data_IF_989809831242
#
_entry.id   IF_989809831242
#
_cell.length_a   1.000
_cell.length_b   1.000
_cell.length_c   1.000
_cell.angle_alpha   90.00
_cell.angle_beta   90.00
_cell.angle_gamma   90.00
#
_symmetry.space_group_name_H-M   'P 1'
#
loop_
_entity.id
_entity.type
_entity.pdbx_description
1 polymer ?
#
# COMPACT_ATOMS: atom_id res chain seq x y z
N UNK A 1 -10.41 -38.05 22.49
CA UNK A 1 -9.58 -36.81 21.98
C UNK A 1 -10.24 -36.05 21.05
N UNK A 2 -10.65 -34.88 21.44
CA UNK A 2 -11.91 -34.27 19.86
C UNK A 2 -10.41 -33.06 19.79
N UNK A 3 -10.48 -33.13 18.39
CA UNK A 3 -9.82 -32.22 17.51
C UNK A 3 -11.13 -30.90 17.31
N UNK A 4 -10.64 -29.53 17.35
CA UNK A 4 -11.57 -28.56 16.28
C UNK A 4 -10.84 -27.51 15.78
N UNK A 5 -11.84 -26.85 14.99
CA UNK A 5 -11.07 -26.00 13.96
C UNK A 5 -11.58 -24.51 14.33
N UNK A 6 -10.64 -23.32 14.40
CA UNK A 6 -10.93 -22.28 14.45
C UNK A 6 -10.67 -21.24 13.80
N UNK A 7 -10.59 -20.02 13.60
CA UNK A 7 -10.29 -18.77 13.01
C UNK A 7 -9.66 -17.78 14.40
N UNK A 8 -8.20 -17.41 13.56
CA UNK A 8 -7.30 -16.59 14.14
C UNK A 8 -8.66 -14.80 14.07
N UNK A 9 -8.32 -14.39 15.04
CA UNK A 9 -9.33 -12.88 14.89
C UNK A 9 -8.66 -11.63 14.05
N UNK A 10 -6.92 -12.04 13.98
CA UNK A 10 -6.19 -11.14 13.82
C UNK A 10 -5.54 -11.20 12.12
N UNK A 11 -5.72 -12.46 11.80
CA UNK A 11 -4.68 -12.95 10.27
C UNK A 11 -6.10 -13.54 9.78
N UNK A 12 -6.94 -14.14 10.51
CA UNK A 12 -7.94 -15.46 9.85
C UNK A 12 -7.73 -16.49 9.31
N UNK A 13 -6.52 -16.98 10.13
CA UNK A 13 -5.79 -18.77 9.81
C UNK A 13 -6.66 -19.47 10.81
N UNK A 14 -6.97 -20.45 9.70
CA UNK A 14 -7.87 -21.53 10.60
C UNK A 14 -6.48 -22.54 10.69
N UNK A 15 -6.79 -22.75 12.36
CA UNK A 15 -5.92 -23.30 13.50
C UNK A 15 -7.09 -24.43 13.99
N UNK A 16 -5.87 -25.81 14.35
CA UNK A 16 -6.91 -27.14 14.87
C UNK A 16 -6.28 -26.82 16.23
N UNK A 17 -6.54 -27.36 17.02
CA UNK A 17 -6.57 -27.33 18.87
C UNK A 17 -7.79 -28.39 19.53
N UNK A 18 -6.91 -28.82 20.12
CA UNK A 18 -7.52 -29.87 21.64
C UNK A 18 -8.89 -29.35 22.08
N UNK A 19 -9.49 -29.74 22.18
CA UNK A 19 -10.69 -29.47 23.05
C UNK A 19 -9.91 -29.42 25.07
N UNK A 20 -9.11 -30.14 25.17
CA UNK A 20 -8.87 -29.70 26.19
C UNK A 20 -7.93 -28.55 26.30
N UNK A 21 -7.10 -28.20 25.46
CA UNK A 21 -6.90 -26.47 25.20
C UNK A 21 -7.80 -25.13 25.12
N UNK A 22 -8.85 -25.21 25.64
CA UNK A 22 -10.23 -24.47 25.62
C UNK A 22 -9.43 -23.59 26.41
N UNK A 23 -9.71 -22.24 26.30
CA UNK A 23 -9.65 -21.39 27.21
C UNK A 23 -8.19 -20.72 27.64
N UNK A 24 -7.15 -21.84 27.01
CA UNK A 24 -5.74 -21.42 26.90
C UNK A 24 -5.12 -20.66 25.78
N UNK A 25 -4.27 -19.97 26.08
CA UNK A 25 -3.58 -18.80 25.27
C UNK A 25 -2.42 -19.65 24.39
N UNK A 26 -2.80 -19.35 22.90
CA UNK A 26 -1.77 -20.01 22.07
C UNK A 26 -0.83 -18.86 20.99
N UNK A 27 -0.09 -19.23 20.88
CA UNK A 27 0.49 -18.45 19.89
C UNK A 27 0.06 -18.94 17.81
N UNK A 28 -0.98 -17.63 17.52
CA UNK A 28 -0.92 -17.69 15.89
C UNK A 28 0.28 -18.02 15.14
N UNK A 29 0.41 -19.22 14.33
CA UNK A 29 1.87 -19.77 13.45
C UNK A 29 2.04 -18.51 12.50
N UNK A 30 0.74 -17.74 11.85
CA UNK A 30 0.87 -17.05 10.77
C UNK A 30 1.28 -15.54 11.04
N UNK A 31 0.70 -15.24 12.12
CA UNK A 31 0.79 -13.58 12.77
C UNK A 31 1.38 -13.34 13.99
N UNK A 32 1.78 -14.66 14.86
CA UNK A 32 2.45 -14.96 15.79
C UNK A 32 1.84 -13.84 16.91
N UNK A 33 0.77 -13.32 17.19
CA UNK A 33 -0.12 -13.23 18.23
C UNK A 33 -0.27 -13.99 19.27
N UNK A 34 -0.47 -13.51 20.35
CA UNK A 34 -0.85 -14.86 21.48
C UNK A 34 -2.84 -14.51 21.32
N UNK A 35 -3.59 -15.68 21.08
CA UNK A 35 -4.63 -15.90 21.06
C UNK A 35 -5.29 -16.58 21.96
N UNK A 36 -6.54 -16.55 22.53
CA UNK A 36 -6.62 -17.55 23.33
C UNK A 36 -7.99 -18.23 22.92
N UNK A 37 -7.75 -19.35 23.20
CA UNK A 37 -8.74 -20.60 22.41
C UNK A 37 -10.15 -20.84 22.56
N UNK A 38 -10.90 -20.53 21.39
CA UNK A 38 -12.30 -20.62 22.43
C UNK A 38 -13.01 -21.95 22.23
N UNK A 39 -14.33 -21.86 23.78
CA UNK A 39 -14.69 -22.92 23.92
C UNK A 39 -15.13 -23.62 22.75
N UNK A 40 -14.73 -25.28 22.54
CA UNK A 40 -14.97 -25.89 21.54
C UNK A 40 -17.00 -26.42 21.55
N UNK A 41 -18.01 -26.56 20.61
CA UNK A 41 -18.61 -26.53 20.59
C UNK A 41 -19.13 -28.25 21.22
N UNK A 42 -19.91 -28.30 21.86
CA UNK A 42 -20.15 -29.79 22.09
C UNK A 42 -20.96 -30.82 21.33
N UNK A 43 -21.37 -30.11 20.43
CA UNK A 43 -21.35 -31.28 19.27
C UNK A 43 -20.89 -30.90 17.85
N UNK A 44 -20.83 -32.34 17.00
CA UNK A 44 -19.96 -32.14 15.74
C UNK A 44 -20.93 -31.54 14.55
N UNK A 45 -21.94 -30.93 14.85
CA UNK A 45 -22.88 -30.45 13.41
C UNK A 45 -23.00 -29.54 13.99
N UNK A 46 -22.66 -28.29 14.31
CA UNK A 46 -22.71 -26.98 13.76
C UNK A 46 -21.79 -26.22 13.24
N UNK A 47 -22.17 -25.67 11.40
CA UNK A 47 -21.31 -24.72 10.44
C UNK A 47 -21.39 -23.78 11.31
N UNK A 48 -20.80 -23.08 12.26
CA UNK A 48 -20.83 -21.70 12.85
C UNK A 48 -19.15 -21.60 13.54
N UNK A 49 -18.49 -20.67 12.46
CA UNK A 49 -17.29 -19.74 13.02
C UNK A 49 -17.45 -19.45 14.19
N UNK A 50 -16.83 -19.74 15.16
CA UNK A 50 -16.66 -19.02 16.62
C UNK A 50 -15.34 -18.57 16.53
N UNK A 51 -15.53 -16.80 16.08
CA UNK A 51 -14.60 -15.89 16.83
C UNK A 51 -13.72 -15.74 17.76
N UNK A 52 -12.45 -16.30 17.74
CA UNK A 52 -12.01 -15.87 19.66
C UNK A 52 -12.02 -14.84 20.03
N UNK A 53 -11.94 -14.80 20.99
CA UNK A 53 -12.05 -13.27 22.31
C UNK A 53 -10.81 -12.44 22.19
N UNK A 54 -10.25 -11.39 21.81
CA UNK A 54 -9.32 -11.11 22.53
C UNK A 54 -8.93 -10.61 24.00
N UNK A 55 -7.44 -11.37 24.51
CA UNK A 55 -7.70 -11.35 25.77
C UNK A 55 -6.48 -9.58 26.47
N UNK A 56 -7.38 -9.21 27.17
CA UNK A 56 -6.85 -7.55 27.47
C UNK A 56 -7.80 -6.14 27.23
N UNK A 57 -8.59 -6.84 26.38
CA UNK A 57 -9.54 -5.60 26.78
C UNK A 57 -10.46 -5.54 27.51
N UNK A 58 -11.13 -4.30 28.33
CA UNK A 58 -12.18 -4.37 29.49
C UNK A 58 -13.22 -4.36 29.08
N UNK A 59 -14.45 -4.89 29.17
CA UNK A 59 -15.89 -5.37 29.11
C UNK A 59 -16.26 -4.11 28.83
N UNK A 60 -16.81 -3.81 28.01
CA UNK A 60 -17.89 -1.78 28.02
C UNK A 60 -18.75 -2.52 28.62
N UNK A 61 -19.17 -2.12 29.66
CA UNK A 61 -20.63 -2.18 30.49
C UNK A 61 -21.55 -1.32 29.99
N UNK A 62 -22.60 -1.99 29.53
CA UNK A 62 -23.75 -1.35 28.94
C UNK A 62 -24.69 -0.15 29.59
N UNK A 63 -24.81 0.83 29.03
CA UNK A 63 -25.32 1.80 29.50
C UNK A 63 -26.92 1.52 30.26
N UNK A 64 -26.86 1.61 31.57
CA UNK A 64 -28.63 1.39 32.04
C UNK A 64 -28.08 1.03 33.73
N UNK A 65 -27.98 2.44 33.95
CA UNK A 65 -29.07 2.64 35.31
C UNK A 65 -28.19 3.85 35.83
N UNK A 66 -29.41 5.06 36.76
CA UNK A 66 -29.21 6.11 37.08
C UNK A 66 -28.77 6.21 38.72
N UNK A 67 -27.94 6.94 39.09
CA UNK A 67 -27.89 7.50 40.69
C UNK A 67 -25.81 7.14 40.67
N UNK A 68 -25.24 8.26 41.61
CA UNK A 68 -24.20 8.16 41.95
C UNK A 68 -23.64 9.78 42.02
N UNK A 69 -24.39 10.29 42.78
CA UNK A 69 -23.37 11.87 42.87
C UNK A 69 -22.03 11.23 43.67
N UNK A 70 -20.93 12.09 42.75
CA UNK A 70 -19.58 12.30 43.32
C UNK A 70 -19.35 13.40 42.71
N UNK A 71 -19.66 14.78 44.15
CA UNK A 71 -18.66 16.01 44.09
C UNK A 71 -17.97 16.37 43.42
N UNK A 72 -18.00 18.36 43.26
CA UNK A 72 -17.21 19.27 42.32
C UNK A 72 -16.29 19.22 43.44
N UNK A 73 -15.18 19.69 42.19
CA UNK A 73 -13.77 19.78 42.59
C UNK A 73 -13.38 21.53 42.36
N UNK A 74 -14.07 22.65 42.53
CA UNK A 74 -14.31 24.00 41.50
C UNK A 74 -13.24 24.78 42.40
N UNK A 75 -11.85 24.17 41.85
CA UNK A 75 -10.39 24.95 41.57
C UNK A 75 -9.75 25.89 41.24
N UNK A 76 -10.46 27.21 42.11
CA UNK A 76 -9.83 28.57 41.44
C UNK A 76 -8.36 29.52 42.27
N UNK A 77 -7.66 29.76 41.25
CA UNK A 77 -6.97 30.41 41.16
C UNK A 77 -6.31 31.51 39.49
N UNK A 78 -5.13 32.11 39.71
CA UNK A 78 -5.68 33.47 38.81
C UNK A 78 -4.80 33.74 37.65
N UNK A 79 -5.37 34.56 36.61
CA UNK A 79 -4.51 34.75 35.23
C UNK A 79 -3.85 35.55 35.61
N UNK A 80 -1.99 35.83 34.63
CA UNK A 80 -0.79 36.07 34.40
C UNK A 80 -1.22 36.84 33.21
N UNK A 81 -0.92 37.87 33.00
CA UNK A 81 -1.38 38.85 31.69
C UNK A 81 -0.21 38.00 30.43
N UNK A 82 -0.77 37.42 29.45
CA UNK A 82 -0.14 36.92 28.38
C UNK A 82 0.65 38.38 27.54
N UNK A 83 0.49 39.22 27.83
CA UNK A 83 0.19 40.41 26.52
C UNK A 83 2.07 40.81 26.54
N UNK A 84 2.72 40.72 27.66
CA UNK A 84 4.11 41.10 27.47
C UNK A 84 4.85 39.91 26.40
N UNK A 85 5.05 38.89 26.52
CA UNK A 85 5.76 37.73 25.77
C UNK A 85 5.94 37.81 24.42
N UNK A 86 4.42 38.30 23.92
CA UNK A 86 4.26 38.45 22.37
C UNK A 86 4.72 39.32 21.79
N UNK A 87 4.98 40.11 22.47
CA UNK A 87 6.14 41.38 21.72
C UNK A 87 7.58 41.15 21.77
N UNK A 88 7.65 40.41 23.00
CA UNK A 88 9.70 40.02 22.93
C UNK A 88 9.65 39.17 21.76
N UNK A 89 8.86 38.01 21.55
CA UNK A 89 8.96 37.17 20.37
C UNK A 89 8.88 37.63 19.10
N UNK A 90 8.03 38.79 18.89
CA UNK A 90 7.52 39.17 17.39
C UNK A 90 8.83 40.22 17.02
N UNK A 91 9.43 40.85 17.99
CA UNK A 91 10.21 41.39 17.90
C UNK A 91 12.11 40.74 17.28
N UNK A 92 12.24 39.44 18.58
CA UNK A 92 13.26 38.99 17.38
C UNK A 92 13.10 38.06 16.18
N UNK A 93 12.10 37.63 16.37
CA UNK A 93 11.81 37.38 14.76
C UNK A 93 12.01 37.89 13.22
N UNK A 94 11.19 39.85 14.07
CA UNK A 94 11.27 40.57 12.88
C UNK A 94 13.35 40.97 12.44
N UNK A 95 13.77 41.07 13.59
CA UNK A 95 15.08 41.76 13.60
C UNK A 95 15.58 40.18 12.83
N UNK A 96 15.51 38.88 12.67
CA UNK A 96 16.34 37.96 12.13
C UNK A 96 16.00 37.79 10.99
N UNK A 97 15.01 37.57 10.04
CA UNK A 97 14.29 37.85 8.84
C UNK A 97 14.86 38.83 8.24
N UNK A 98 15.70 40.48 8.58
CA UNK A 98 16.25 41.28 8.04
C UNK A 98 17.56 41.26 7.39
N UNK A 99 18.26 40.80 8.43
CA UNK A 99 19.72 40.27 8.28
C UNK A 99 20.03 39.23 7.48
N UNK A 100 18.99 38.04 7.52
CA UNK A 100 19.11 36.84 6.40
C UNK A 100 18.87 37.68 4.84
N UNK A 101 18.15 38.50 4.69
CA UNK A 101 17.76 38.98 3.26
C UNK A 101 18.78 39.74 2.62
N UNK A 102 19.90 40.12 2.91
CA UNK A 102 21.04 41.02 2.51
C UNK A 102 22.04 40.20 2.46
N UNK A 103 22.00 39.10 2.52
CA UNK A 103 23.26 37.64 2.24
C UNK A 103 23.32 36.81 1.06
N UNK A 104 21.62 36.65 0.66
CA UNK A 104 21.24 35.57 -0.45
C UNK A 104 20.60 36.07 -1.95
N UNK A 105 21.62 37.29 -2.06
CA UNK A 105 20.97 38.21 -3.76
C UNK A 105 22.35 38.40 -4.62
N UNK A 106 22.89 37.31 -4.77
CA UNK A 106 23.65 37.70 -6.13
C UNK A 106 23.32 37.83 -7.31
N UNK A 107 24.04 39.44 -8.29
CA UNK A 107 23.51 39.92 -9.17
C UNK A 107 22.69 39.16 -10.18
N UNK A 108 21.44 39.95 -10.99
CA UNK A 108 20.92 39.44 -11.78
C UNK A 108 21.82 40.39 -12.81
N UNK A 109 22.66 39.83 -14.12
CA UNK A 109 22.90 40.22 -15.23
C UNK A 109 21.85 40.21 -16.45
N UNK A 110 21.64 41.62 -16.43
CA UNK A 110 20.92 42.23 -17.31
C UNK A 110 21.72 42.16 -18.88
N UNK A 111 21.11 41.18 -19.50
CA UNK A 111 21.94 41.34 -20.94
C UNK A 111 20.72 41.36 -22.18
N UNK A 112 19.96 42.35 -22.47
CA UNK A 112 19.16 42.69 -23.94
C UNK A 112 19.71 42.83 -24.85
N UNK A 113 19.66 42.50 -26.07
CA UNK A 113 19.84 41.84 -27.89
C UNK A 113 19.18 40.70 -28.26
N UNK A 114 17.87 41.00 -29.04
CA UNK A 114 17.39 40.37 -30.11
C UNK A 114 18.11 40.02 -31.70
N UNK A 115 17.07 39.93 -32.50
CA UNK A 115 15.85 38.96 -32.53
C UNK A 115 15.66 38.04 -33.59
N UNK A 116 15.05 37.76 -34.16
CA UNK A 116 14.47 37.34 -35.25
C UNK A 116 14.70 35.26 -35.47
N UNK A 117 13.56 34.40 -35.08
CA UNK A 117 12.74 33.80 -36.78
C UNK A 117 12.07 32.75 -35.47
N UNK A 118 10.83 32.65 -36.01
CA UNK A 118 9.74 31.65 -35.95
C UNK A 118 10.27 30.53 -36.92
N UNK A 119 9.79 29.43 -37.14
CA UNK A 119 8.77 28.36 -36.71
C UNK A 119 9.45 26.78 -36.92
N UNK A 120 8.56 25.23 -36.71
CA UNK A 120 7.75 25.02 -35.58
C UNK A 120 8.43 23.45 -35.37
N UNK A 121 7.85 22.61 -34.76
CA UNK A 121 7.57 21.42 -34.43
C UNK A 121 8.66 20.97 -33.19
N UNK A 122 7.91 20.11 -32.65
CA UNK A 122 7.63 18.59 -32.00
C UNK A 122 8.76 18.18 -31.50
N UNK A 123 9.56 18.33 -30.08
CA UNK A 123 10.32 17.37 -29.43
C UNK A 123 10.15 17.71 -27.99
N UNK A 124 9.82 16.35 -27.44
CA UNK A 124 9.68 16.37 -26.04
C UNK A 124 9.51 16.97 -24.84
N UNK A 125 7.90 17.11 -23.98
CA UNK A 125 8.21 17.58 -22.76
C UNK A 125 9.12 16.71 -22.28
N UNK A 126 10.11 16.71 -21.88
CA UNK A 126 11.18 16.29 -20.57
C UNK A 126 10.41 16.56 -19.54
N UNK A 127 9.73 15.31 -18.84
CA UNK A 127 9.20 15.30 -17.14
C UNK A 127 10.15 15.74 -16.61
N UNK A 128 10.27 16.77 -16.49
CA UNK A 128 11.35 17.61 -15.32
C UNK A 128 10.57 17.38 -14.09
N UNK A 129 10.47 16.61 -13.00
CA UNK A 129 9.69 16.67 -11.95
C UNK A 129 10.68 15.88 -10.78
N UNK A 130 11.46 17.18 -9.69
CA UNK A 130 12.33 16.59 -9.30
C UNK A 130 11.76 17.80 -8.04
N UNK A 131 10.51 17.34 -7.63
CA UNK A 131 9.06 18.00 -6.56
C UNK A 131 8.89 16.96 -5.83
N UNK A 132 9.33 17.27 -4.09
CA UNK A 132 8.77 16.30 -3.12
C UNK A 132 7.75 15.94 -2.75
N UNK A 133 6.68 15.67 -3.71
CA UNK A 133 5.41 15.52 -3.12
C UNK A 133 4.46 14.17 -4.32
N UNK A 134 5.20 13.26 -4.18
CA UNK A 134 4.96 12.01 -5.31
C UNK A 134 4.37 11.10 -4.95
N UNK A 135 3.42 11.38 -3.08
CA UNK A 135 2.33 10.86 -2.48
C UNK A 135 1.18 11.49 -2.38
N UNK A 136 0.86 12.72 -3.15
CA UNK A 136 -0.23 13.42 -3.50
C UNK A 136 -0.99 13.19 -4.55
N UNK A 137 -2.12 12.10 -4.60
CA UNK A 137 -3.17 11.81 -5.26
C UNK A 137 -3.83 12.94 -6.42
N UNK A 138 -3.83 14.03 -5.51
CA UNK A 138 -4.47 15.19 -6.63
C UNK A 138 -3.96 15.94 -7.67
N UNK A 139 -2.07 15.39 -6.98
CA UNK A 139 -1.40 16.08 -8.27
C UNK A 139 -0.96 14.99 -9.61
N UNK A 140 -1.49 13.43 -9.74
CA UNK A 140 -1.80 12.19 -10.39
C UNK A 140 -2.35 12.48 -11.52
N UNK A 141 -1.69 13.36 -12.71
CA UNK A 141 -1.84 13.47 -13.90
C UNK A 141 -1.63 12.14 -14.40
N UNK A 142 -2.41 10.82 -15.23
CA UNK A 142 -2.52 9.63 -15.50
C UNK A 142 -2.18 10.06 -17.27
N UNK A 143 -1.11 10.12 -17.33
CA UNK A 143 -0.60 10.83 -18.92
C UNK A 143 -1.56 9.23 -19.70
N UNK A 144 -2.05 9.42 -21.31
CA UNK A 144 -2.60 8.82 -22.12
C UNK A 144 -0.71 8.19 -22.64
N UNK A 145 -0.35 8.43 -22.40
CA UNK A 145 1.12 7.46 -22.67
C UNK A 145 1.18 6.13 -22.03
N UNK A 146 1.92 5.34 -22.68
CA UNK A 146 2.03 4.04 -22.23
C UNK A 146 3.42 4.18 -20.71
N UNK A 147 2.42 3.02 -19.63
CA UNK A 147 3.11 2.78 -18.24
C UNK A 147 4.38 3.14 -18.40
N UNK A 148 4.80 4.47 -17.61
CA UNK A 148 6.37 4.66 -17.61
C UNK A 148 6.76 5.51 -16.06
N UNK A 149 7.93 5.86 -15.89
CA UNK A 149 8.42 6.23 -14.41
C UNK A 149 9.55 6.33 -14.30
N UNK A 150 10.14 6.19 -12.88
CA UNK A 150 11.36 6.13 -12.22
C UNK A 150 10.81 4.84 -11.31
N UNK A 151 11.67 3.90 -10.79
CA UNK A 151 11.42 2.70 -10.23
C UNK A 151 13.38 2.84 -9.90
N UNK A 152 13.40 2.75 -8.42
CA UNK A 152 14.66 2.68 -7.50
C UNK A 152 15.68 3.28 -8.30
N UNK A 153 15.22 5.19 -8.56
CA UNK A 153 16.48 6.02 -9.36
C UNK A 153 16.51 5.46 -10.28
N UNK A 154 15.84 4.79 -11.17
CA UNK A 154 15.93 3.88 -12.30
C UNK A 154 15.02 4.69 -14.17
N UNK A 155 14.82 5.19 -15.36
CA UNK A 155 13.89 4.74 -15.57
C UNK A 155 13.35 4.11 -16.22
N UNK A 156 12.07 3.72 -15.76
CA UNK A 156 11.36 2.38 -16.31
C UNK A 156 10.36 3.12 -17.21
N UNK A 157 10.39 2.19 -17.88
CA UNK A 157 9.50 1.79 -19.32
C UNK A 157 8.64 0.20 -19.42
N UNK A 158 7.38 0.42 -19.55
CA UNK A 158 7.09 -0.48 -19.52
C UNK A 158 6.74 -1.43 -20.55
N UNK A 159 7.18 -2.55 -20.66
CA UNK A 159 7.80 -3.40 -22.01
C UNK A 159 6.21 -4.55 -22.14
N UNK A 160 6.02 -5.06 -21.29
CA UNK A 160 4.94 -6.59 -20.84
C UNK A 160 4.26 -6.49 -19.89
N UNK A 161 2.93 -5.75 -20.11
CA UNK A 161 1.54 -6.64 -19.13
C UNK A 161 1.18 -7.61 -18.96
N UNK A 162 0.88 -7.99 -17.54
CA UNK A 162 0.05 -9.44 -17.84
C UNK A 162 -0.77 -9.45 -16.46
N UNK A 163 -2.14 -9.89 -16.54
CA UNK A 163 -2.92 -10.08 -15.42
C UNK A 163 -3.26 -11.73 -15.57
N UNK A 164 -2.95 -12.42 -14.08
CA UNK A 164 -3.55 -13.84 -13.83
C UNK A 164 -4.05 -13.77 -12.57
N UNK A 165 -5.45 -14.13 -12.45
CA UNK A 165 -5.46 -14.70 -11.14
C UNK A 165 -5.73 -13.69 -9.46
N UNK A 166 -5.58 -12.10 -10.60
CA UNK A 166 -6.09 -10.98 -9.56
C UNK A 166 -4.20 -10.28 -9.45
N UNK A 167 -3.55 -11.27 -9.96
CA UNK A 167 -2.02 -10.61 -9.59
C UNK A 167 -1.79 -9.51 -11.29
N UNK A 168 -1.80 -8.02 -11.31
CA UNK A 168 -1.41 -7.49 -12.05
C UNK A 168 0.17 -7.00 -11.98
N UNK A 169 0.95 -7.62 -13.08
CA UNK A 169 2.37 -7.38 -13.37
C UNK A 169 3.04 -6.69 -14.83
N UNK A 170 3.58 -5.77 -14.19
CA UNK A 170 3.67 -4.65 -15.37
C UNK A 170 5.49 -5.21 -15.33
N UNK A 171 6.45 -5.12 -15.89
CA UNK A 171 7.46 -5.39 -16.71
C UNK A 171 8.43 -5.03 -17.53
N UNK A 172 9.54 -4.85 -17.25
CA UNK A 172 10.78 -4.39 -18.17
C UNK A 172 11.58 -5.73 -18.23
N UNK A 173 11.90 -5.85 -19.79
CA UNK A 173 12.88 -6.94 -19.80
C UNK A 173 12.47 -8.12 -20.85
N UNK A 174 12.71 -8.94 -21.57
CA UNK A 174 12.45 -9.70 -22.32
C UNK A 174 12.62 -11.33 -21.57
N UNK A 175 13.44 -10.84 -20.77
CA UNK A 175 14.07 -12.47 -20.01
C UNK A 175 13.17 -12.71 -18.93
N UNK A 176 12.77 -14.05 -18.32
CA UNK A 176 12.64 -13.82 -16.82
C UNK A 176 13.76 -14.33 -16.79
N UNK A 177 13.92 -14.06 -14.85
CA UNK A 177 13.11 -13.05 -14.21
C UNK A 177 13.64 -11.67 -14.96
N UNK A 178 12.76 -11.01 -14.47
CA UNK A 178 12.64 -9.41 -15.27
C UNK A 178 13.55 -8.49 -14.27
N UNK A 179 14.29 -7.74 -15.19
CA UNK A 179 14.60 -6.89 -14.88
C UNK A 179 14.42 -5.54 -13.59
N UNK A 180 13.43 -5.36 -14.07
CA UNK A 180 12.55 -4.61 -13.09
C UNK A 180 11.21 -4.60 -13.59
N UNK A 181 10.18 -4.70 -12.11
CA UNK A 181 8.92 -5.40 -12.10
C UNK A 181 8.22 -4.56 -11.29
N UNK A 182 6.79 -4.58 -11.60
CA UNK A 182 5.96 -3.98 -10.10
C UNK A 182 4.72 -4.88 -10.45
N UNK A 183 4.63 -5.55 -9.48
CA UNK A 183 3.32 -6.80 -9.31
C UNK A 183 2.46 -6.53 -7.97
N UNK A 184 1.01 -6.06 -8.87
CA UNK A 184 0.33 -5.71 -8.05
C UNK A 184 -0.91 -7.05 -7.71
N UNK A 185 -0.61 -7.25 -6.41
CA UNK A 185 -1.74 -8.88 -6.01
C UNK A 185 -3.62 -8.08 -5.84
N UNK A 186 -4.12 -7.69 -6.95
CA UNK A 186 -5.41 -7.47 -6.58
C UNK A 186 -6.38 -8.43 -6.03
N UNK A 187 -7.05 -8.49 -5.18
CA UNK A 187 -8.02 -9.33 -4.26
C UNK A 187 -9.40 -9.51 -5.19
N UNK A 188 -9.03 -9.67 -6.59
CA UNK A 188 -9.67 -10.43 -7.62
C UNK A 188 -9.82 -11.89 -8.08
N UNK A 189 -10.44 -12.60 -7.65
CA UNK A 189 -10.76 -14.49 -8.18
C UNK A 189 -10.26 -14.43 -9.84
N UNK A 190 -11.01 -13.52 -10.82
CA UNK A 190 -11.08 -13.41 -11.91
C UNK A 190 -10.28 -11.95 -12.30
N UNK A 191 -9.77 -11.87 -13.50
CA UNK A 191 -9.49 -11.20 -14.23
C UNK A 191 -10.56 -10.16 -14.99
N UNK A 192 -11.13 -11.13 -15.59
CA UNK A 192 -12.59 -10.45 -16.27
C UNK A 192 -13.33 -9.93 -14.66
N UNK A 193 -13.15 -9.97 -13.28
CA UNK A 193 -13.93 -9.21 -12.44
C UNK A 193 -13.42 -8.01 -12.16
N UNK A 194 -12.35 -7.39 -12.95
CA UNK A 194 -11.25 -6.01 -13.04
C UNK A 194 -12.05 -5.38 -13.92
N UNK A 195 -12.61 -5.58 -14.96
CA UNK A 195 -13.23 -4.73 -15.95
C UNK A 195 -14.18 -3.93 -15.89
N UNK A 196 -13.78 -2.25 -16.17
CA UNK A 196 -14.76 -0.92 -15.84
C UNK A 196 -14.49 -1.06 -14.16
N UNK A 197 -13.81 -1.99 -13.25
CA UNK A 197 -13.74 -1.32 -12.00
C UNK A 197 -12.65 -0.43 -11.78
N UNK A 198 -12.43 0.17 -11.02
CA UNK A 198 -11.37 1.45 -10.16
C UNK A 198 -11.17 0.90 -8.95
N UNK A 199 -9.68 1.07 -9.13
CA UNK A 199 -8.93 0.75 -7.18
C UNK A 199 -8.35 1.77 -6.70
N UNK A 200 -8.76 3.11 -5.96
CA UNK A 200 -8.13 3.66 -5.71
C UNK A 200 -7.88 3.39 -3.76
N UNK A 201 -6.21 3.89 -3.37
CA UNK A 201 -5.47 3.51 -1.89
C UNK A 201 -4.45 4.78 -1.89
N UNK A 202 -5.15 5.44 -1.00
CA UNK A 202 -4.69 6.91 -0.28
C UNK A 202 -3.34 5.65 0.49
N UNK A 203 -2.25 6.75 0.40
CA UNK A 203 -0.99 6.26 1.35
C UNK A 203 -1.42 5.79 3.21
N UNK A 204 -2.56 6.89 3.42
CA UNK A 204 -2.84 6.36 5.21
C UNK A 204 -4.05 5.34 5.26
N UNK A 205 -5.06 4.75 4.20
CA UNK A 205 -5.81 3.69 3.99
C UNK A 205 -5.24 2.44 4.79
N UNK A 206 -5.80 2.22 5.82
CA UNK A 206 -5.71 1.10 6.45
C UNK A 206 -6.65 -0.51 5.76
N UNK A 207 -5.70 -1.62 6.24
CA UNK A 207 -6.01 -3.08 5.51
C UNK A 207 -7.35 -3.11 5.82
N UNK A 208 -7.74 -3.76 4.48
CA UNK A 208 -7.40 -4.46 3.25
C UNK A 208 -7.46 -3.72 2.09
N UNK A 209 -5.99 -3.85 1.71
CA UNK A 209 -5.53 -2.59 0.91
C UNK A 209 -4.57 -4.01 -0.72
N UNK A 210 -4.70 -3.67 -1.76
CA UNK A 210 -3.66 -4.90 -2.69
C UNK A 210 -2.24 -5.06 -2.10
N UNK A 211 -1.50 -5.42 -2.06
CA UNK A 211 -0.46 -5.96 -2.25
C UNK A 211 0.52 -5.61 -3.46
N UNK A 212 1.89 -4.49 -2.72
CA UNK A 212 2.47 -4.29 -4.41
C UNK A 212 3.76 -5.20 -3.91
N UNK A 213 4.39 -5.75 -4.99
CA UNK A 213 5.86 -6.19 -5.06
C UNK A 213 6.79 -5.82 -5.93
N UNK A 214 7.59 -4.92 -5.93
CA UNK A 214 8.70 -4.61 -6.65
C UNK A 214 9.80 -5.41 -6.56
N UNK A 215 10.33 -6.02 -7.60
CA UNK A 215 11.49 -6.99 -8.29
C UNK A 215 12.42 -6.11 -9.22
N UNK A 216 13.38 -6.31 -8.82
CA UNK A 216 14.68 -5.74 -9.18
C UNK A 216 15.50 -7.10 -9.46
N UNK A 217 16.93 -6.68 -10.07
CA UNK A 217 17.67 -7.18 -10.42
C UNK A 217 19.04 -6.62 -9.49
N UNK A 218 20.05 -7.15 -8.76
CA UNK A 218 20.72 -6.30 -7.72
C UNK A 218 22.05 -6.36 -8.77
N UNK A 219 23.10 -5.95 -8.51
CA UNK A 219 24.55 -5.85 -8.90
C UNK A 219 25.01 -7.33 -9.28
N UNK A 220 24.66 -8.38 -8.62
CA UNK A 220 25.00 -9.75 -8.37
C UNK A 220 23.98 -10.29 -9.69
N UNK A 221 23.00 -9.58 -10.11
CA UNK A 221 21.86 -10.01 -11.07
C UNK A 221 21.14 -10.54 -10.29
N UNK A 222 20.94 -11.09 -9.12
CA UNK A 222 19.92 -11.70 -8.40
C UNK A 222 18.69 -11.09 -8.48
N UNK A 223 17.59 -11.91 -8.03
CA UNK A 223 16.67 -11.08 -8.21
C UNK A 223 16.27 -10.84 -6.26
N UNK A 224 15.68 -9.62 -6.33
CA UNK A 224 15.28 -8.89 -4.88
C UNK A 224 13.72 -8.48 -5.41
N UNK A 225 13.03 -8.69 -3.93
CA UNK A 225 11.97 -8.19 -3.97
C UNK A 225 11.83 -7.23 -2.69
N UNK A 226 10.98 -6.22 -2.86
CA UNK A 226 10.39 -5.75 -1.73
C UNK A 226 8.79 -5.72 -2.05
N UNK A 227 8.47 -6.02 -0.91
CA UNK A 227 6.87 -5.95 -0.41
C UNK A 227 6.26 -4.80 0.30
N UNK A 228 5.19 -3.71 -0.23
CA UNK A 228 4.97 -2.98 0.65
C UNK A 228 3.29 -3.69 0.52
N UNK A 229 2.95 -3.07 1.51
CA UNK A 229 1.46 -3.66 2.31
C UNK A 229 0.51 -2.29 2.86
N UNK A 230 1.22 -1.21 3.23
CA UNK A 230 0.64 0.03 3.02
C UNK A 230 1.77 1.24 3.01
N UNK A 231 1.37 2.67 2.84
CA UNK A 231 2.23 3.88 2.64
C UNK A 231 2.35 4.32 1.09
N UNK A 232 1.92 3.67 0.44
CA UNK A 232 1.76 3.49 -1.06
C UNK A 232 0.72 4.24 -1.43
N UNK A 233 0.53 4.95 -2.09
CA UNK A 233 -0.83 5.50 -3.46
C UNK A 233 -0.66 4.64 -4.64
N UNK A 234 -2.05 4.38 -4.87
CA UNK A 234 -2.10 3.65 -5.95
C UNK A 234 -3.51 4.27 -6.55
N UNK A 235 -3.80 4.53 -8.01
CA UNK A 235 -5.07 4.54 -8.88
C UNK A 235 -4.58 4.11 -9.84
N UNK A 236 -5.84 2.94 -9.71
CA UNK A 236 -6.16 2.17 -11.00
C UNK A 236 -7.27 1.65 -11.46
N UNK A 237 -7.58 2.04 -13.25
CA UNK A 237 -8.81 2.17 -13.51
C UNK A 237 -8.55 1.15 -14.77
N UNK A 238 -9.45 0.20 -14.43
CA UNK A 238 -9.63 -0.60 -15.93
C UNK A 238 -10.77 -0.41 -16.61
N UNK A 239 -10.57 -0.50 -18.15
CA UNK A 239 -11.23 -0.19 -18.92
C UNK A 239 -11.91 -1.35 -19.38
N UNK A 240 -12.22 -1.86 -20.30
CA UNK A 240 -13.31 -2.88 -21.18
C UNK A 240 -12.24 -3.90 -21.47
N UNK A 241 -12.64 -5.27 -21.27
CA UNK A 241 -11.83 -6.30 -22.01
C UNK A 241 -12.06 -6.62 -23.23
N UNK A 242 -10.84 -6.32 -24.03
CA UNK A 242 -11.33 -7.33 -25.51
C UNK A 242 -10.75 -7.90 -25.84
N UNK A 243 -11.28 -9.12 -26.53
CA UNK A 243 -10.60 -10.35 -26.52
C UNK A 243 -9.73 -11.13 -25.41
N UNK A 244 -8.54 -11.02 -25.57
CA UNK A 244 -7.91 -11.90 -24.36
C UNK A 244 -7.08 -10.60 -23.69
N UNK A 245 -7.30 -9.21 -23.61
CA UNK A 245 -6.66 -8.14 -23.29
C UNK A 245 -7.68 -7.04 -22.51
N UNK A 246 -7.00 -6.73 -21.40
CA UNK A 246 -8.01 -5.59 -20.65
C UNK A 246 -7.06 -4.26 -20.01
N UNK A 247 -7.33 -3.57 -21.48
CA UNK A 247 -6.86 -1.77 -20.89
C UNK A 247 -7.24 -1.22 -19.55
N UNK A 248 -6.27 -0.39 -19.34
CA UNK A 248 -6.44 0.41 -18.40
C UNK A 248 -5.70 1.86 -18.12
N UNK A 249 -5.51 2.48 -17.22
CA UNK A 249 -4.43 3.33 -16.29
C UNK A 249 -4.16 3.33 -15.19
N UNK A 250 -3.01 3.55 -14.91
CA UNK A 250 -2.69 3.30 -13.38
C UNK A 250 -1.38 4.38 -13.57
N UNK A 251 -1.40 5.23 -11.88
CA UNK A 251 -0.41 6.07 -11.52
C UNK A 251 -0.38 4.85 -9.99
N UNK A 252 1.00 4.80 -9.69
CA UNK A 252 1.59 4.38 -8.43
C UNK A 252 2.62 5.09 -7.83
N UNK A 253 2.65 5.43 -6.55
CA UNK A 253 3.78 5.95 -5.95
C UNK A 253 4.17 4.89 -4.57
N UNK A 254 5.20 4.92 -4.38
CA UNK A 254 5.70 3.47 -3.35
C UNK A 254 6.71 4.72 -2.34
N UNK A 255 6.93 3.96 -1.03
CA UNK A 255 7.48 4.94 0.10
C UNK A 255 8.62 4.38 0.24
N UNK A 256 9.82 3.73 -1.06
CA UNK A 256 10.74 3.35 -1.05
C UNK A 256 12.03 4.76 -0.86
N UNK A 257 12.99 4.32 -0.45
CA UNK A 257 14.12 5.34 -0.23
C UNK A 257 14.10 6.40 -1.78
N UNK A 258 13.97 5.85 -2.57
CA UNK A 258 13.91 6.43 -4.25
C UNK A 258 12.87 6.88 -4.62
N UNK A 259 11.18 7.00 -3.84
CA UNK A 259 10.01 7.64 -4.13
C UNK A 259 9.77 7.33 -5.47
N UNK A 260 9.93 5.87 -5.79
CA UNK A 260 9.81 5.17 -6.89
C UNK A 260 8.17 5.51 -7.40
N UNK A 261 7.92 6.18 -8.42
CA UNK A 261 6.21 5.96 -9.44
C UNK A 261 6.68 5.77 -10.47
N UNK A 262 5.36 5.42 -11.52
CA UNK A 262 4.97 4.86 -12.16
C UNK A 262 3.59 5.41 -12.24
N UNK A 263 3.42 5.83 -13.78
CA UNK A 263 1.94 6.46 -14.47
C UNK A 263 1.81 5.96 -15.89
N UNK A 264 0.21 5.83 -15.92
CA UNK A 264 -0.33 5.85 -17.92
C UNK A 264 -1.23 4.63 -17.88
N UNK A 265 -1.13 4.31 -19.18
CA UNK A 265 -2.02 3.36 -20.03
C UNK A 265 -1.47 2.24 -20.20
N UNK A 266 -2.12 1.04 -19.99
CA UNK A 266 -1.01 0.06 -20.33
C UNK A 266 -2.97 -1.14 -21.04
N UNK A 267 -2.04 -2.08 -21.69
CA UNK A 267 -2.75 -3.12 -22.00
C UNK A 267 -2.24 -4.15 -21.63
N UNK A 268 -3.25 -4.73 -20.50
CA UNK A 268 -2.51 -6.12 -19.98
C UNK A 268 -3.38 -7.44 -20.87
N UNK A 269 -2.22 -8.48 -20.93
CA UNK A 269 -2.77 -9.73 -21.27
C UNK A 269 -3.42 -9.97 -20.64
N UNK A 270 -4.51 -10.65 -20.10
CA UNK A 270 -5.25 -12.25 -19.43
C UNK A 270 -4.42 -13.42 -19.83
N UNK A 271 -4.11 -13.90 -18.67
CA UNK A 271 -3.23 -15.15 -19.09
C UNK A 271 -4.06 -16.24 -18.17
N UNK A 272 -4.61 -17.07 -18.81
CA UNK A 272 -5.20 -18.25 -17.99
C UNK A 272 -4.70 -18.42 -16.45
N UNK A 273 -5.10 -19.01 -15.42
CA UNK A 273 -4.84 -19.24 -14.35
C UNK A 273 -4.19 -20.76 -14.09
N UNK A 274 -2.91 -20.18 -13.67
CA UNK A 274 -2.16 -21.13 -13.49
C UNK A 274 -2.50 -22.32 -12.76
N UNK A 275 -2.64 -23.29 -13.54
CA UNK A 275 -3.44 -24.50 -13.01
C UNK A 275 -2.08 -25.26 -12.52
N UNK A 276 -1.60 -25.24 -11.28
CA UNK A 276 -0.19 -26.62 -10.67
C UNK A 276 -0.77 -27.74 -10.96
N UNK A 277 -0.01 -27.81 -12.31
CA UNK A 277 -0.16 -29.46 -12.10
C UNK A 277 -0.29 -30.07 -11.08
N UNK A 278 -0.96 -31.04 -10.55
CA UNK A 278 -1.07 -31.94 -9.81
C UNK A 278 0.27 -33.05 -10.37
N UNK A 279 1.49 -33.29 -9.82
CA UNK A 279 1.54 -33.84 -9.99
C UNK A 279 1.41 -35.30 -9.91
N UNK A 280 1.41 -36.05 -10.71
CA UNK A 280 0.17 -37.68 -10.36
C UNK A 280 1.52 -38.24 -8.86
N UNK A 281 1.01 -38.71 -7.86
CA UNK A 281 1.82 -39.02 -6.77
C UNK A 281 2.33 -40.89 -7.43
N UNK A 282 3.77 -40.45 -7.71
CA UNK A 282 4.29 -42.17 -8.16
C UNK A 282 4.31 -43.10 -7.69
N UNK A 283 3.13 -44.04 -7.48
CA UNK A 283 2.56 -45.40 -6.83
C UNK A 283 4.23 -45.96 -6.61
N UNK A 284 3.87 -46.05 -5.30
CA UNK A 284 4.99 -46.20 -4.00
C UNK A 284 5.63 -48.15 -4.63
N UNK A 285 6.90 -48.36 -5.11
CA UNK A 285 6.76 -49.48 -4.96
C UNK A 285 7.03 -50.89 -4.64
N UNK A 286 5.99 -52.08 -4.82
CA UNK A 286 6.18 -52.94 -4.02
C UNK A 286 7.18 -53.33 -3.03
N UNK A 287 6.98 -53.51 -1.44
CA UNK A 287 7.91 -53.85 -0.88
C UNK A 287 7.94 -55.76 -0.99
N UNK A 288 9.17 -55.64 -1.39
CA UNK A 288 9.26 -57.31 -1.86
C UNK A 288 10.29 -57.87 -0.20
#
# INVERSE_FOLDING_TARGET
MGEFKFACPVCGQHITAERSSAGTQIECPTCFRKIVVPQAPASSDSKLILSAAEAGKPARVPPGLPGGEGAAGAGRQPGVPVTAVLLVLAGVVGAGLFIFRDHLLPARNAGTGGPTNAAPAGAAAALTTNSPEVLDLSQAVIPDAKVSGTLRGTNFVCQRVTLQNGLLSIRQGKTWPPELAVAIQLHARQSEDLAGRSVEVAPDRLPPVPRVTLRWKDQEQKSVSQVFTNGYALKLKFGAVEDKFITGRIFLALPDDYRSSIAGTFKAEILPPSQKSKKPKTPAPPSR
#
